data_IF_091088018532
#
_entry.id   IF_091088018532
#
_cell.length_a   1.000
_cell.length_b   1.000
_cell.length_c   1.000
_cell.angle_alpha   90.00
_cell.angle_beta   90.00
_cell.angle_gamma   90.00
#
_symmetry.space_group_name_H-M   'P 1'
#
loop_
_entity.id
_entity.type
_entity.pdbx_description
1 polymer ?
#
# COMPACT_ATOMS: atom_id res chain seq x y z
N UNK A 1 -10.54 4.00 -22.07
CA UNK A 1 -9.60 3.66 -21.57
C UNK A 1 -9.40 3.81 -19.80
N UNK A 2 -10.06 2.60 -19.41
CA UNK A 2 -10.30 2.69 -17.64
C UNK A 2 -9.98 1.58 -17.09
N UNK A 3 -9.25 0.78 -17.82
CA UNK A 3 -8.77 -0.81 -17.32
C UNK A 3 -7.68 -1.51 -17.16
N UNK A 4 -6.60 -0.62 -17.61
CA UNK A 4 -4.58 -0.69 -17.71
C UNK A 4 -4.51 -1.14 -16.20
N UNK A 5 -4.70 -0.06 -15.21
CA UNK A 5 -4.59 -0.45 -13.72
C UNK A 5 -5.95 -1.05 -12.83
N UNK A 6 -6.58 -1.58 -13.00
CA UNK A 6 -7.14 -2.45 -12.57
C UNK A 6 -6.12 -3.66 -12.30
N UNK A 7 -4.78 -3.78 -11.35
CA UNK A 7 -4.54 -4.90 -11.40
C UNK A 7 -5.28 -5.07 -10.11
N UNK A 8 -6.14 -6.49 -10.19
CA UNK A 8 -6.62 -7.37 -8.95
C UNK A 8 -5.69 -7.34 -7.09
N UNK A 9 -5.11 -5.98 -6.90
CA UNK A 9 -4.18 -5.75 -6.31
C UNK A 9 -4.32 -6.51 -4.72
N UNK A 10 -5.51 -7.13 -4.63
CA UNK A 10 -5.73 -8.29 -3.24
C UNK A 10 -4.47 -8.97 -2.48
N UNK A 11 -4.07 -9.32 -3.51
CA UNK A 11 -2.81 -10.72 -3.12
C UNK A 11 -1.58 -10.49 -3.40
N UNK A 12 -1.63 -9.89 -4.77
CA UNK A 12 0.02 -10.06 -5.12
C UNK A 12 0.53 -9.02 -4.87
N UNK A 13 0.62 -7.33 -4.49
CA UNK A 13 1.52 -6.73 -3.94
C UNK A 13 2.54 -7.23 -2.68
N UNK A 14 2.80 -8.32 -1.96
CA UNK A 14 3.36 -7.91 -0.47
C UNK A 14 4.69 -8.88 -1.87
N UNK A 15 3.48 -10.43 -2.84
CA UNK A 15 4.20 -11.04 -3.83
C UNK A 15 5.51 -10.39 -4.69
N UNK A 16 4.87 -8.83 -5.22
CA UNK A 16 5.36 -8.78 -6.15
C UNK A 16 6.92 -7.34 -5.64
N UNK A 17 6.58 -7.19 -3.99
CA UNK A 17 7.42 -6.60 -3.66
C UNK A 17 8.88 -7.63 -3.39
N UNK A 18 8.52 -8.73 -3.25
CA UNK A 18 10.08 -9.92 -2.65
C UNK A 18 10.32 -10.35 -4.00
N UNK A 19 9.82 -10.33 -5.01
CA UNK A 19 10.38 -10.31 -6.44
C UNK A 19 10.63 -8.98 -6.86
N UNK A 20 10.63 -7.85 -6.50
CA UNK A 20 11.53 -6.63 -6.72
C UNK A 20 12.69 -6.44 -5.76
N UNK A 21 12.83 -6.76 -4.81
CA UNK A 21 13.81 -6.97 -3.72
C UNK A 21 14.72 -8.00 -4.28
N UNK A 22 14.27 -8.97 -5.09
CA UNK A 22 15.84 -10.17 -5.29
C UNK A 22 15.79 -9.80 -6.72
N UNK A 23 15.12 -8.42 -7.50
CA UNK A 23 16.09 -7.84 -8.64
C UNK A 23 16.45 -7.16 -8.49
N UNK A 24 16.43 -6.35 -7.04
CA UNK A 24 17.47 -5.31 -6.68
C UNK A 24 18.40 -5.79 -6.23
N UNK A 25 18.29 -6.99 -5.49
CA UNK A 25 19.90 -7.56 -5.39
C UNK A 25 20.78 -8.15 -6.73
N UNK A 26 20.23 -8.14 -6.99
CA UNK A 26 21.05 -8.56 -8.76
C UNK A 26 21.46 -7.75 -9.43
N UNK A 27 20.75 -6.29 -9.37
CA UNK A 27 21.64 -5.16 -9.71
C UNK A 27 22.48 -4.53 -8.85
N UNK A 28 22.48 -4.87 -7.45
CA UNK A 28 23.24 -3.76 -6.97
C UNK A 28 24.61 -5.16 -6.92
N UNK A 29 24.58 -6.24 -7.18
CA UNK A 29 25.49 -7.43 -7.48
C UNK A 29 26.55 -6.87 -8.71
N UNK A 30 25.72 -6.82 -9.78
CA UNK A 30 26.17 -6.17 -10.65
C UNK A 30 27.23 -4.76 -10.78
N UNK A 31 26.33 -4.03 -10.18
CA UNK A 31 26.72 -2.60 -9.95
C UNK A 31 28.35 -2.59 -9.08
N UNK A 32 28.11 -3.48 -8.06
CA UNK A 32 29.17 -3.71 -6.99
C UNK A 32 30.55 -4.15 -8.17
N UNK A 33 30.51 -4.96 -9.19
CA UNK A 33 31.21 -6.03 -9.91
C UNK A 33 32.04 -4.96 -10.83
N UNK A 34 31.00 -3.89 -11.79
CA UNK A 34 31.61 -2.91 -12.29
C UNK A 34 32.31 -1.90 -11.69
N UNK A 35 31.63 -1.41 -10.14
CA UNK A 35 32.40 -0.54 -9.30
C UNK A 35 33.80 -0.75 -9.14
N UNK A 36 33.63 -2.31 -8.77
CA UNK A 36 35.24 -2.68 -8.52
C UNK A 36 36.25 -2.97 -10.02
N UNK A 37 35.73 -3.39 -10.94
CA UNK A 37 36.56 -3.32 -12.59
C UNK A 37 37.29 -1.72 -12.57
N UNK A 38 36.16 -1.08 -12.14
CA UNK A 38 36.86 0.58 -12.95
C UNK A 38 37.49 1.21 -11.75
N UNK A 39 36.96 0.40 -10.81
CA UNK A 39 38.79 1.09 -9.34
C UNK A 39 39.93 0.67 -10.06
N UNK A 40 39.90 -1.03 -10.15
CA UNK A 40 40.74 -1.56 -10.35
C UNK A 40 41.55 -1.34 -11.87
N UNK A 41 41.00 -0.87 -13.27
CA UNK A 41 41.40 -0.04 -14.73
C UNK A 41 42.24 1.10 -13.97
N UNK A 42 41.51 2.20 -13.32
CA UNK A 42 41.91 3.29 -12.99
C UNK A 42 43.40 2.80 -12.36
N UNK A 43 43.59 1.98 -10.80
CA UNK A 43 44.48 1.23 -10.52
C UNK A 43 45.81 1.34 -10.97
N UNK A 44 45.49 0.31 -12.56
CA UNK A 44 46.34 -0.34 -13.48
C UNK A 44 47.19 0.88 -14.23
N UNK A 45 46.07 1.71 -14.95
CA UNK A 45 46.61 2.55 -15.15
C UNK A 45 47.26 4.03 -14.61
N UNK A 46 47.55 4.07 -13.87
CA UNK A 46 48.33 4.78 -12.37
C UNK A 46 49.55 3.69 -11.39
N UNK A 47 49.76 2.41 -11.95
CA UNK A 47 50.44 1.58 -11.87
C UNK A 47 51.87 1.56 -11.76
N UNK A 48 51.98 2.69 -13.28
CA UNK A 48 53.49 3.17 -14.16
C UNK A 48 53.79 4.38 -12.82
N UNK A 49 53.38 4.62 -12.15
CA UNK A 49 53.96 6.01 -11.56
C UNK A 49 54.45 5.72 -9.93
N UNK A 50 53.67 4.43 -9.63
CA UNK A 50 53.86 3.69 -8.36
C UNK A 50 53.35 2.33 -8.10
N UNK A 51 53.95 0.91 -8.04
CA UNK A 51 53.40 0.24 -7.07
C UNK A 51 52.36 0.30 -6.11
N UNK A 52 52.41 1.68 -5.53
CA UNK A 52 51.99 1.87 -4.15
C UNK A 52 50.20 2.41 -4.63
N UNK A 53 50.31 2.78 -5.63
CA UNK A 53 49.02 2.92 -6.40
C UNK A 53 48.15 1.41 -6.58
N UNK A 54 48.98 0.48 -7.08
CA UNK A 54 47.94 -0.64 -7.38
C UNK A 54 47.79 -1.15 -6.07
N UNK A 55 48.11 -1.68 -5.28
CA UNK A 55 48.11 -1.80 -3.44
C UNK A 55 46.71 -1.04 -3.18
N UNK A 56 46.84 0.44 -3.48
CA UNK A 56 45.76 1.46 -3.17
C UNK A 56 44.44 1.33 -3.72
N UNK A 57 44.46 0.68 -4.52
CA UNK A 57 43.70 0.61 -5.74
C UNK A 57 43.03 -0.70 -5.76
N UNK A 58 43.55 -2.19 -4.85
CA UNK A 58 42.93 -3.37 -4.52
C UNK A 58 42.44 -2.75 -3.25
N UNK A 59 42.77 -2.37 -2.25
CA UNK A 59 42.09 -2.25 -1.08
C UNK A 59 40.89 -1.51 -1.65
N UNK A 60 41.22 -0.03 -1.79
CA UNK A 60 39.76 0.60 -2.34
C UNK A 60 38.82 -0.53 -3.26
N UNK A 61 38.89 -1.02 -4.29
CA UNK A 61 37.95 -2.18 -5.10
C UNK A 61 37.30 -2.93 -4.15
N UNK A 62 38.10 -3.17 -3.58
CA UNK A 62 37.70 -4.41 -2.34
C UNK A 62 36.40 -3.96 -1.39
N UNK A 63 37.39 -2.46 -0.70
CA UNK A 63 35.90 -1.91 0.33
C UNK A 63 34.92 -1.07 -0.65
N UNK A 64 35.15 -1.20 -1.40
CA UNK A 64 33.70 -0.31 -2.59
C UNK A 64 33.05 -1.33 -3.17
N UNK A 65 33.37 -2.45 -3.21
CA UNK A 65 32.47 -3.73 -3.41
C UNK A 65 32.02 -4.01 -2.41
N UNK A 66 32.68 -4.29 -1.15
CA UNK A 66 31.86 -4.52 0.02
C UNK A 66 30.78 -3.51 0.66
N UNK A 67 31.21 -2.51 0.44
CA UNK A 67 29.98 -0.89 0.61
C UNK A 67 28.77 -1.07 -0.09
N UNK A 68 29.29 -1.38 -1.64
CA UNK A 68 27.68 -1.56 -2.57
C UNK A 68 27.22 -3.02 -2.34
N UNK A 69 27.18 -3.84 -1.42
CA UNK A 69 27.11 -4.99 -1.67
C UNK A 69 25.96 -5.19 -0.30
N UNK A 70 26.53 -4.13 0.59
CA UNK A 70 26.12 -3.87 1.95
C UNK A 70 25.29 -2.93 1.90
N UNK A 71 25.23 -2.00 1.38
CA UNK A 71 23.81 -1.05 0.83
C UNK A 71 22.56 -2.01 0.02
N UNK A 72 23.05 -2.73 -1.04
CA UNK A 72 22.15 -3.63 -1.53
C UNK A 72 21.30 -4.71 -0.23
N UNK A 73 22.50 -5.14 0.40
CA UNK A 73 21.72 -6.16 1.42
C UNK A 73 20.42 -5.10 2.45
N UNK A 74 20.92 -3.68 2.98
CA UNK A 74 20.11 -3.09 3.88
C UNK A 74 18.87 -2.78 2.95
N UNK A 75 19.04 -2.15 1.73
CA UNK A 75 17.50 -2.31 0.68
C UNK A 75 17.41 -3.08 0.99
N UNK A 76 17.67 -4.49 0.89
CA UNK A 76 16.80 -5.80 0.61
C UNK A 76 16.11 -6.30 1.73
N UNK A 77 16.31 -6.19 2.96
CA UNK A 77 15.92 -5.89 4.36
C UNK A 77 14.56 -4.93 4.48
N UNK A 78 14.84 -3.64 4.11
CA UNK A 78 13.81 -3.00 4.31
C UNK A 78 12.82 -3.16 3.37
N UNK A 79 12.66 -3.38 2.08
CA UNK A 79 11.79 -4.27 0.87
C UNK A 79 11.20 -5.26 1.82
N UNK A 80 11.52 -6.10 2.32
CA UNK A 80 11.22 -7.33 2.67
C UNK A 80 10.47 -7.21 4.36
N UNK A 81 10.78 -6.01 5.17
CA UNK A 81 10.19 -5.36 6.06
C UNK A 81 8.75 -4.82 5.80
N UNK A 82 9.32 -4.13 4.85
CA UNK A 82 7.69 -3.14 4.43
C UNK A 82 6.64 -4.20 3.70
N UNK A 83 6.85 -5.23 3.04
CA UNK A 83 6.84 -6.20 2.17
C UNK A 83 5.19 -7.14 3.40
N UNK A 84 6.20 -6.93 4.57
CA UNK A 84 6.15 -8.02 5.98
C UNK A 84 4.36 -7.02 6.46
N UNK A 85 4.98 -5.72 6.42
CA UNK A 85 4.37 -4.75 7.09
C UNK A 85 2.74 -4.48 5.96
N UNK A 86 3.03 -4.15 5.26
CA UNK A 86 1.99 -4.26 4.04
C UNK A 86 0.74 -5.48 3.97
N UNK A 87 1.40 -6.48 4.05
CA UNK A 87 0.76 -7.73 4.29
C UNK A 87 -0.11 -7.67 5.82
N UNK A 88 0.80 -7.38 6.55
CA UNK A 88 -0.38 -7.39 8.19
C UNK A 88 -1.31 -6.61 7.87
N UNK A 89 -1.20 -5.31 7.69
CA UNK A 89 -1.77 -3.82 7.50
C UNK A 89 -2.92 -4.74 6.59
N UNK A 90 -2.86 -5.35 5.78
CA UNK A 90 -3.86 -5.82 4.63
C UNK A 90 -4.79 -6.72 5.40
N UNK A 91 -4.36 -7.92 6.08
CA UNK A 91 -5.05 -8.99 6.94
C UNK A 91 -5.88 -8.04 7.93
N UNK A 92 -4.90 -6.98 8.45
CA UNK A 92 -5.84 -6.21 9.37
C UNK A 92 -7.18 -6.00 9.23
N UNK A 93 -7.20 -4.56 7.79
CA UNK A 93 -8.31 -4.17 6.94
C UNK A 93 -9.12 -4.72 6.41
N UNK A 94 -9.15 -6.50 6.24
CA UNK A 94 -9.70 -7.43 5.89
C UNK A 94 -10.41 -8.01 7.15
N UNK A 95 -9.73 -8.32 8.34
CA UNK A 95 -10.48 -8.40 9.35
C UNK A 95 -11.54 -7.27 10.06
N UNK A 96 -11.28 -6.43 9.82
CA UNK A 96 -11.86 -5.12 10.23
C UNK A 96 -13.27 -5.26 9.15
N UNK A 97 -13.19 -5.30 8.28
CA UNK A 97 -13.88 -5.14 6.91
C UNK A 97 -14.97 -6.65 7.05
N UNK A 98 -14.87 -7.51 7.28
CA UNK A 98 -15.31 -8.80 7.90
C UNK A 98 -15.75 -8.09 9.26
N UNK A 99 -15.53 -7.85 10.28
CA UNK A 99 -16.20 -7.33 11.53
C UNK A 99 -17.07 -6.07 11.32
N UNK A 100 -16.92 -5.03 10.39
CA UNK A 100 -17.75 -4.52 9.85
C UNK A 100 -19.44 -4.68 8.45
N UNK A 101 -19.54 -5.87 8.93
CA UNK A 101 -20.86 -6.00 8.67
C UNK A 101 -21.66 -5.70 10.46
N UNK A 102 -21.23 -3.83 10.61
CA UNK A 102 -21.36 -3.07 11.58
C UNK A 102 -22.52 -2.18 10.19
N UNK A 103 -23.55 -1.55 10.68
CA UNK A 103 -24.28 -1.15 9.48
C UNK A 103 -23.84 0.54 9.52
N UNK A 104 -23.18 0.66 7.87
CA UNK A 104 -22.50 1.58 7.93
C UNK A 104 -23.75 2.90 8.15
N UNK A 105 -22.99 3.98 8.90
CA UNK A 105 -24.39 4.83 9.10
C UNK A 105 -24.49 5.67 8.02
N UNK A 106 -25.11 5.37 7.24
CA UNK A 106 -25.65 6.31 6.21
C UNK A 106 -25.93 7.40 6.58
N UNK A 107 -25.87 8.51 5.78
CA UNK A 107 -26.12 9.96 6.63
C UNK A 107 -27.27 10.00 7.20
N UNK A 108 -26.77 10.51 8.12
CA UNK A 108 -27.55 10.37 9.22
C UNK A 108 -29.37 11.68 9.02
N UNK A 109 -29.24 12.36 7.83
CA UNK A 109 -30.62 13.09 7.83
C UNK A 109 -31.58 11.94 6.31
N UNK A 110 -30.83 11.34 5.92
CA UNK A 110 -31.54 10.38 5.05
C UNK A 110 -32.46 9.02 5.88
N UNK A 111 -31.90 8.38 6.50
CA UNK A 111 -32.16 7.66 7.58
C UNK A 111 -33.56 7.82 8.40
N UNK A 112 -33.51 9.05 9.18
CA UNK A 112 -34.53 9.89 10.07
C UNK A 112 -35.86 9.96 9.19
N UNK A 113 -35.83 10.15 8.19
CA UNK A 113 -36.81 10.47 7.31
C UNK A 113 -37.83 9.02 6.97
N UNK A 114 -36.80 7.95 6.61
CA UNK A 114 -37.57 6.74 6.19
C UNK A 114 -38.29 6.08 7.43
N UNK A 115 -37.25 6.04 8.76
CA UNK A 115 -37.86 5.81 9.82
C UNK A 115 -39.11 6.55 10.39
N UNK A 116 -39.07 7.16 10.38
CA UNK A 116 -40.57 8.44 10.27
C UNK A 116 -41.74 8.29 9.89
N UNK A 117 -41.25 7.55 7.93
CA UNK A 117 -42.52 7.52 7.31
C UNK A 117 -43.12 5.69 7.37
N UNK A 118 -41.98 4.84 8.06
CA UNK A 118 -42.32 3.92 8.08
C UNK A 118 -43.19 3.80 9.51
N UNK A 119 -42.70 4.57 10.55
CA UNK A 119 -43.27 4.70 11.85
C UNK A 119 -45.02 5.34 11.21
N UNK A 120 -45.10 6.63 10.85
CA UNK A 120 -46.18 7.00 9.98
C UNK A 120 -47.03 5.68 9.58
N UNK A 121 -46.71 4.67 8.92
CA UNK A 121 -46.84 3.80 8.02
C UNK A 121 -47.65 2.76 9.46
N UNK A 122 -46.95 2.41 9.81
CA UNK A 122 -47.73 1.11 11.23
C UNK A 122 -48.37 1.96 12.37
N UNK A 123 -48.16 2.96 12.32
CA UNK A 123 -49.46 3.85 13.57
C UNK A 123 -51.24 3.73 12.60
N UNK A 124 -50.86 4.08 10.94
CA UNK A 124 -51.87 4.28 10.36
C UNK A 124 -52.42 2.20 10.42
N UNK A 125 -52.13 1.39 9.70
CA UNK A 125 -52.22 0.03 10.27
C UNK A 125 -52.60 -0.50 10.99
N UNK A 126 -52.31 -0.01 12.00
CA UNK A 126 -52.87 -0.25 13.88
C UNK A 126 -53.73 0.67 14.15
N UNK A 127 -54.37 1.34 13.26
CA UNK A 127 -55.62 2.36 13.25
C UNK A 127 -55.79 3.42 14.28
N UNK A 128 -54.50 3.58 14.20
CA UNK A 128 -54.20 4.52 15.66
C UNK A 128 -54.50 6.10 15.41
N UNK A 129 -54.01 6.36 13.63
CA UNK A 129 -54.20 7.80 13.43
C UNK A 129 -55.50 7.51 11.95
N UNK A 130 -55.51 8.35 11.08
CA UNK A 130 -56.93 8.38 10.37
C UNK A 130 -56.22 8.67 9.25
N UNK A 131 -56.54 7.78 7.94
CA UNK A 131 -56.24 8.06 6.39
C UNK A 131 -55.88 9.17 6.00
N UNK A 132 -56.60 10.25 6.98
CA UNK A 132 -56.63 11.89 6.75
C UNK A 132 -55.45 12.92 7.18
N UNK A 133 -55.19 12.14 8.17
CA UNK A 133 -54.47 12.37 9.39
C UNK A 133 -53.13 12.04 9.07
N UNK A 134 -52.89 10.64 8.40
CA UNK A 134 -51.79 10.23 7.91
C UNK A 134 -51.18 10.95 6.51
N UNK A 135 -52.30 11.01 5.71
CA UNK A 135 -51.90 11.68 4.68
C UNK A 135 -51.63 13.29 4.82
N UNK A 136 -51.78 14.32 5.77
CA UNK A 136 -51.43 15.42 6.18
C UNK A 136 -49.65 15.51 6.83
N UNK A 137 -49.68 14.41 7.54
CA UNK A 137 -48.32 14.47 8.23
C UNK A 137 -47.28 13.60 7.38
N UNK A 138 -47.66 12.84 6.38
CA UNK A 138 -46.71 12.24 5.05
C UNK A 138 -46.59 13.40 4.42
N UNK A 139 -47.12 14.54 4.39
CA UNK A 139 -47.00 15.60 3.28
C UNK A 139 -46.07 16.84 3.86
N UNK A 140 -46.54 17.01 5.39
CA UNK A 140 -45.50 17.67 6.00
C UNK A 140 -44.07 16.78 6.43
N UNK A 141 -43.79 15.96 6.13
CA UNK A 141 -42.21 15.40 6.19
C UNK A 141 -41.80 15.19 5.06
N UNK A 142 -42.29 14.75 3.95
CA UNK A 142 -42.04 15.43 2.76
C UNK A 142 -41.54 16.53 2.13
N UNK A 143 -42.10 17.71 2.78
CA UNK A 143 -41.59 19.41 2.55
C UNK A 143 -40.73 19.64 3.24
N UNK A 144 -40.36 18.67 4.52
CA UNK A 144 -39.13 19.45 5.03
C UNK A 144 -37.46 18.57 4.65
N UNK A 145 -37.61 18.47 3.27
CA UNK A 145 -36.59 17.76 2.42
C UNK A 145 -35.84 18.50 1.81
#
# INVERSE_FOLDING_TARGET
MKRLFSFNAKGECPTLLVIISKIVKVIHIIMACIAALAIMIIAIDMADFSALYLLLGVINAALAFFMILFVGFVLEILFLSLSIITRKNYEDLLEKGKTEDVPLPKDKKKDNLNEKLDLLGELKSKGIITEEEFNEKKKELLQNL
#
